data_IF_754342700081
#
_entry.id   IF_754342700081
#
_cell.length_a   1.000
_cell.length_b   1.000
_cell.length_c   1.000
_cell.angle_alpha   90.00
_cell.angle_beta   90.00
_cell.angle_gamma   90.00
#
_symmetry.space_group_name_H-M   'P 1'
#
loop_
_entity.id
_entity.type
_entity.pdbx_description
1 polymer ?
#
# COMPACT_ATOMS: atom_id res chain seq x y z
N UNK A 1 9.22 8.28 -18.21
CA UNK A 1 8.59 8.33 -16.95
C UNK A 1 7.49 8.25 -17.34
N UNK A 2 6.81 7.74 -16.55
CA UNK A 2 5.20 7.37 -15.67
C UNK A 2 4.29 8.83 -15.79
N UNK A 3 2.95 8.28 -16.02
CA UNK A 3 2.08 9.48 -15.83
C UNK A 3 1.92 9.59 -14.36
N UNK A 4 2.15 8.85 -13.47
CA UNK A 4 1.76 8.56 -12.15
C UNK A 4 3.31 9.16 -11.62
N UNK A 5 3.96 8.98 -11.88
CA UNK A 5 5.77 9.53 -10.85
C UNK A 5 5.39 10.93 -11.59
N UNK A 6 5.18 12.02 -12.79
CA UNK A 6 5.60 12.63 -12.98
C UNK A 6 4.22 13.36 -12.04
N UNK A 7 3.38 13.14 -12.19
CA UNK A 7 2.41 13.93 -10.66
C UNK A 7 2.94 13.56 -9.43
N UNK A 8 3.75 12.95 -9.28
CA UNK A 8 4.35 12.48 -7.69
C UNK A 8 5.33 13.19 -7.54
N UNK A 9 6.04 13.31 -8.12
CA UNK A 9 7.25 14.72 -8.67
C UNK A 9 6.72 15.78 -8.61
N UNK A 10 5.76 16.53 -9.33
CA UNK A 10 4.88 17.94 -9.05
C UNK A 10 4.72 18.06 -7.45
N UNK A 11 4.31 16.93 -6.30
CA UNK A 11 4.19 17.61 -5.35
C UNK A 11 5.28 17.01 -4.54
N UNK A 12 6.13 18.35 -3.84
CA UNK A 12 7.22 18.04 -3.85
C UNK A 12 7.61 17.39 -1.94
N UNK A 13 6.68 17.92 -1.12
CA UNK A 13 6.48 17.46 0.05
C UNK A 13 5.99 16.10 0.01
N UNK A 14 5.10 15.40 -1.16
CA UNK A 14 5.11 13.91 -1.09
C UNK A 14 6.23 13.23 -1.41
N UNK A 15 7.08 14.06 -2.36
CA UNK A 15 7.94 13.17 -2.79
C UNK A 15 9.26 13.19 -2.06
N UNK A 16 9.27 13.81 -1.27
CA UNK A 16 10.75 14.25 -0.47
C UNK A 16 10.07 13.08 1.15
N UNK A 17 8.90 13.27 1.72
CA UNK A 17 8.43 12.14 2.20
C UNK A 17 8.55 10.34 2.11
N UNK A 18 8.33 10.36 0.73
CA UNK A 18 8.62 9.27 -0.11
C UNK A 18 10.35 8.64 0.00
N UNK A 19 11.12 9.85 -0.31
CA UNK A 19 12.63 9.41 -0.17
C UNK A 19 13.21 9.27 1.15
N UNK A 20 12.56 10.07 2.19
CA UNK A 20 13.06 10.06 3.89
C UNK A 20 12.42 8.10 4.13
N UNK A 21 11.39 7.91 3.15
CA UNK A 21 10.86 6.57 4.07
C UNK A 21 11.88 5.38 3.46
N UNK A 22 11.76 5.36 2.01
CA UNK A 22 13.00 4.96 1.26
C UNK A 22 14.40 4.85 2.06
N UNK A 23 14.95 6.11 2.48
CA UNK A 23 15.99 5.68 3.07
C UNK A 23 15.85 5.04 4.28
N UNK A 24 15.10 5.37 5.43
CA UNK A 24 15.23 5.01 6.48
C UNK A 24 14.87 3.25 6.60
N UNK A 25 14.02 3.11 5.48
CA UNK A 25 13.77 1.06 5.28
C UNK A 25 15.29 0.84 5.08
N UNK A 26 15.74 1.60 3.66
CA UNK A 26 17.04 0.61 3.93
C UNK A 26 18.28 0.49 4.88
N UNK A 27 18.29 1.74 5.61
CA UNK A 27 18.91 1.77 6.78
C UNK A 27 18.78 1.12 7.83
N UNK A 28 17.44 0.84 7.82
CA UNK A 28 16.98 -0.56 8.87
C UNK A 28 16.94 -1.76 8.76
N UNK A 29 17.62 -1.95 7.42
CA UNK A 29 17.13 -3.46 6.24
C UNK A 29 15.92 -4.15 6.28
N UNK A 30 15.17 -3.14 6.15
CA UNK A 30 13.88 -3.58 6.12
C UNK A 30 12.57 -3.49 4.89
N UNK A 31 12.05 -4.43 4.13
CA UNK A 31 11.36 -4.03 2.95
C UNK A 31 10.10 -3.80 3.18
N UNK A 32 9.82 -3.03 2.09
CA UNK A 32 8.21 -2.65 1.90
C UNK A 32 7.34 -3.02 1.03
N UNK A 33 5.72 -3.47 1.51
CA UNK A 33 5.08 -3.88 0.48
C UNK A 33 3.48 -3.26 1.43
N UNK A 34 2.49 -2.79 0.21
CA UNK A 34 1.53 -2.11 0.13
C UNK A 34 0.44 -2.72 0.06
N UNK A 35 -0.85 -2.31 1.02
CA UNK A 35 -1.99 -3.16 0.63
C UNK A 35 -2.98 -2.13 0.17
N UNK A 36 -3.20 -1.44 -1.02
CA UNK A 36 -4.64 -0.10 -1.26
C UNK A 36 -5.49 -1.02 -1.50
N UNK A 37 -6.61 0.49 -1.34
CA UNK A 37 -7.89 0.37 -2.33
C UNK A 37 -8.47 1.63 -2.47
N UNK A 38 -8.71 2.43 -1.49
CA UNK A 38 -9.40 4.25 -2.68
C UNK A 38 -7.88 4.68 -2.94
N UNK A 39 -6.55 4.47 -2.71
CA UNK A 39 -5.46 5.16 -3.06
C UNK A 39 -5.39 4.21 -4.74
N UNK A 40 -5.77 2.97 -4.99
CA UNK A 40 -5.80 2.77 -6.21
C UNK A 40 -4.35 2.68 -6.86
N UNK A 41 -3.24 2.43 -6.01
CA UNK A 41 -1.66 2.31 -6.50
C UNK A 41 -1.05 3.59 -6.24
N UNK A 42 -1.74 4.55 -5.53
CA UNK A 42 -0.60 5.86 -5.47
C UNK A 42 0.32 5.64 -4.48
N UNK A 43 0.22 5.08 -3.29
CA UNK A 43 0.75 4.42 -2.27
C UNK A 43 2.18 4.17 -3.17
N UNK A 44 2.40 2.57 -3.24
CA UNK A 44 3.24 2.27 -3.87
C UNK A 44 3.75 3.31 -5.24
N UNK A 45 2.74 3.52 -5.92
CA UNK A 45 3.69 4.74 -7.04
C UNK A 45 4.54 5.47 -6.74
N UNK A 46 4.05 6.42 -5.31
CA UNK A 46 4.65 6.83 -4.42
C UNK A 46 6.51 6.70 -4.22
N UNK A 47 6.18 5.80 -3.49
CA UNK A 47 7.41 4.55 -2.92
C UNK A 47 8.35 4.62 -4.39
N UNK A 48 8.09 3.54 -5.50
CA UNK A 48 8.89 3.42 -6.54
C UNK A 48 9.38 4.71 -7.52
N UNK A 49 9.01 5.41 -7.39
CA UNK A 49 8.94 6.80 -8.37
C UNK A 49 10.28 7.40 -7.07
N UNK A 50 11.23 6.80 -6.00
CA UNK A 50 12.00 7.30 -5.53
C UNK A 50 13.25 6.27 -6.27
N UNK A 51 14.39 7.25 -6.69
CA UNK A 51 15.50 6.65 -7.17
C UNK A 51 16.65 5.29 -6.14
N UNK A 52 16.23 4.08 -6.79
CA UNK A 52 16.96 2.98 -5.12
C UNK A 52 15.87 2.66 -4.40
N UNK A 53 14.98 2.72 -4.57
CA UNK A 53 13.57 2.20 -4.19
C UNK A 53 13.30 0.50 -4.30
N UNK A 54 13.69 -0.01 -4.98
CA UNK A 54 13.67 -0.93 -5.69
C UNK A 54 15.26 -2.22 -4.55
N UNK A 55 15.70 -1.64 -3.73
CA UNK A 55 16.39 -2.01 -2.84
C UNK A 55 15.20 -3.01 -1.84
N UNK A 56 14.20 -1.62 -1.11
CA UNK A 56 13.22 -2.06 -0.04
C UNK A 56 11.92 -2.24 -0.48
N UNK A 57 11.66 -1.43 -2.05
CA UNK A 57 10.07 -1.84 -2.11
C UNK A 57 9.63 -3.04 -2.92
N UNK A 58 8.95 -4.33 -2.24
CA UNK A 58 8.97 -5.55 -3.05
C UNK A 58 7.74 -5.45 -3.93
N UNK A 59 6.47 -4.56 -3.71
CA UNK A 59 5.87 -4.19 -4.59
C UNK A 59 3.99 -4.31 -3.67
N UNK A 60 3.06 -4.26 -4.03
CA UNK A 60 1.87 -4.10 -3.53
C UNK A 60 0.35 -4.54 -4.31
N UNK A 61 -0.43 -4.64 -3.64
CA UNK A 61 -1.41 -5.21 -4.12
C UNK A 61 -2.82 -3.81 -4.04
N UNK A 62 -3.15 -4.19 -5.11
CA UNK A 62 -4.56 -2.94 -5.37
C UNK A 62 -5.99 -3.95 -5.25
N UNK A 63 -6.52 -3.96 -3.97
CA UNK A 63 -7.62 -4.54 -3.66
C UNK A 63 -8.70 -3.98 -3.83
N UNK A 64 -9.64 -2.95 -4.34
CA UNK A 64 -10.26 -1.92 -4.17
C UNK A 64 -11.71 -3.15 -4.33
N UNK A 65 -11.75 -4.16 -5.10
CA UNK A 65 -13.13 -4.82 -4.62
C UNK A 65 -13.13 -5.23 -3.40
N UNK A 66 -14.51 -5.90 -2.67
CA UNK A 66 -14.46 -6.56 -1.70
C UNK A 66 -14.24 -8.13 -1.95
N UNK A 67 -14.44 -8.74 -2.53
CA UNK A 67 -14.14 -9.98 -2.96
C UNK A 67 -12.67 -9.79 -3.78
N UNK A 68 -11.86 -9.13 -4.04
CA UNK A 68 -10.52 -8.51 -4.19
C UNK A 68 -9.59 -8.99 -2.87
N UNK A 69 -10.22 -7.92 -1.39
CA UNK A 69 -9.70 -7.87 -0.13
C UNK A 69 -10.28 -9.37 0.01
N UNK A 70 -11.17 -10.30 -0.16
CA UNK A 70 -11.33 -11.51 0.74
C UNK A 70 -10.02 -12.43 -0.06
N UNK A 71 -10.27 -12.79 -1.40
CA UNK A 71 -9.70 -13.63 -1.58
C UNK A 71 -8.29 -13.60 -1.88
N UNK A 72 -7.46 -12.17 -2.33
CA UNK A 72 -6.02 -12.11 -2.55
C UNK A 72 -5.77 -12.08 -0.86
N UNK A 73 -6.24 -11.10 -0.28
CA UNK A 73 -5.41 -10.39 0.65
C UNK A 73 -6.08 -11.30 2.31
N UNK A 74 -7.38 -12.21 2.18
CA UNK A 74 -7.51 -12.87 3.44
C UNK A 74 -8.16 -12.31 4.03
N UNK A 75 -8.86 -10.66 3.87
CA UNK A 75 -9.65 -10.25 4.89
C UNK A 75 -10.82 -11.65 5.09
N UNK A 76 -11.23 -10.92 6.44
CA UNK A 76 -12.16 -12.03 6.80
C UNK A 76 -13.78 -11.29 6.54
N UNK A 77 -14.28 -11.83 5.73
CA UNK A 77 -15.58 -11.43 4.88
C UNK A 77 -16.83 -11.32 5.98
N UNK A 78 -16.83 -12.94 6.55
CA UNK A 78 -17.60 -12.51 8.32
C UNK A 78 -17.45 -11.85 9.36
N UNK A 79 -17.82 -10.88 9.96
CA UNK A 79 -16.67 -10.35 10.96
C UNK A 79 -16.21 -9.03 10.75
N UNK A 80 -15.81 -8.67 9.84
CA UNK A 80 -15.46 -7.76 8.95
C UNK A 80 -16.16 -6.88 8.02
N UNK A 81 -16.24 -7.87 6.55
CA UNK A 81 -16.58 -7.05 5.54
C UNK A 81 -18.43 -7.18 5.40
N UNK A 82 -18.76 -7.86 6.02
CA UNK A 82 -19.87 -8.24 6.01
C UNK A 82 -20.89 -7.32 7.17
N UNK A 83 -19.81 -7.17 7.82
CA UNK A 83 -20.15 -6.45 9.30
C UNK A 83 -20.74 -5.06 9.15
N UNK A 84 -22.02 -4.83 8.66
CA UNK A 84 -22.53 -3.06 8.84
C UNK A 84 -21.92 -1.84 10.08
N UNK A 85 -21.22 -2.54 11.21
CA UNK A 85 -20.68 -1.74 12.26
C UNK A 85 -19.00 -1.56 11.87
N UNK A 86 -18.41 -2.39 10.78
CA UNK A 86 -16.88 -2.32 10.77
C UNK A 86 -17.10 -2.11 9.28
N UNK A 87 -17.03 -3.27 8.03
CA UNK A 87 -17.01 -3.00 6.68
C UNK A 87 -15.81 -2.54 6.45
N UNK A 88 -15.59 -2.44 4.93
CA UNK A 88 -13.89 -2.28 4.46
C UNK A 88 -13.55 -1.22 4.49
N UNK A 89 -14.16 -0.14 4.76
CA UNK A 89 -13.40 1.06 5.23
C UNK A 89 -13.60 1.21 6.89
N UNK A 90 -12.64 0.56 7.52
CA UNK A 90 -12.05 0.46 8.98
C UNK A 90 -10.69 0.23 8.90
N UNK A 91 -10.77 0.22 10.30
CA UNK A 91 -9.12 -0.12 10.96
C UNK A 91 -8.95 -1.72 11.15
N UNK A 92 -10.04 -2.06 11.02
CA UNK A 92 -9.98 -3.57 11.41
C UNK A 92 -10.02 -4.48 9.56
N UNK A 93 -10.29 -3.37 8.82
CA UNK A 93 -9.81 -4.17 7.62
C UNK A 93 -8.38 -3.76 6.95
N UNK A 94 -8.19 -2.36 7.41
CA UNK A 94 -6.35 -1.84 7.19
C UNK A 94 -5.76 -2.77 7.78
N UNK A 95 -5.65 -3.28 9.30
CA UNK A 95 -4.97 -4.19 9.43
C UNK A 95 -4.78 -5.32 8.99
N UNK A 96 -6.44 -5.82 8.56
CA UNK A 96 -6.09 -7.28 7.93
C UNK A 96 -5.37 -7.00 6.63
N UNK A 97 -5.88 -6.06 5.68
CA UNK A 97 -5.39 -6.07 4.30
C UNK A 97 -3.17 -5.97 4.84
N UNK A 98 -3.18 -5.15 5.06
CA UNK A 98 -1.42 -5.35 5.66
C UNK A 98 -0.66 -6.09 6.38
N UNK A 99 -1.52 -7.25 6.81
CA UNK A 99 -1.28 -8.41 7.54
C UNK A 99 -1.66 -9.29 5.70
N UNK A 100 -2.24 -9.50 5.42
CA UNK A 100 -2.21 -10.04 3.70
C UNK A 100 -1.62 -10.08 2.77
N UNK A 101 -0.94 -8.42 2.70
CA UNK A 101 -0.30 -8.20 1.72
C UNK A 101 1.29 -8.78 2.19
N UNK A 102 1.61 -8.82 3.68
CA UNK A 102 2.94 -9.26 4.17
C UNK A 102 2.94 -11.04 3.86
N UNK A 103 1.84 -11.11 3.87
CA UNK A 103 1.78 -13.06 3.68
C UNK A 103 1.90 -13.52 2.22
N UNK A 104 1.72 -12.26 1.58
CA UNK A 104 1.46 -12.99 -0.34
C UNK A 104 2.84 -13.15 -1.09
#
# INVERSE_FOLDING_TARGET
MSRDKAILEQDGELFDLAGEVVRLAEAAGITLGCAESCTGGLVSGCLTAIQGSSAVVRGGVVSYAIPVKHEVLGVPYEGVLSDPGIGAVSSECAEAMACGARDV
#
